data_IF_441590752498
#
_entry.id   IF_441590752498
#
_cell.length_a   1.000
_cell.length_b   1.000
_cell.length_c   1.000
_cell.angle_alpha   90.00
_cell.angle_beta   90.00
_cell.angle_gamma   90.00
#
_symmetry.space_group_name_H-M   'P 1'
#
loop_
_entity.id
_entity.type
_entity.pdbx_description
1 polymer ?
#
# COMPACT_ATOMS: atom_id res chain seq x y z
N UNK A 1 -40.11 13.99 -21.83
CA UNK A 1 -38.68 13.50 -21.46
C UNK A 1 -38.88 13.30 -20.35
N UNK A 2 -39.41 12.29 -19.08
CA UNK A 2 -38.64 12.20 -17.62
C UNK A 2 -37.42 11.91 -17.02
N UNK A 3 -37.24 13.03 -16.48
CA UNK A 3 -36.19 12.22 -15.86
C UNK A 3 -35.94 11.27 -15.21
N UNK A 4 -35.39 9.98 -15.46
CA UNK A 4 -35.35 8.65 -14.77
C UNK A 4 -34.54 8.87 -13.02
N UNK A 5 -34.76 9.53 -12.40
CA UNK A 5 -34.64 9.43 -11.23
C UNK A 5 -35.30 9.47 -10.39
N UNK A 6 -35.25 8.76 -9.17
CA UNK A 6 -35.31 7.86 -8.21
C UNK A 6 -34.77 8.62 -6.64
N UNK A 7 -35.55 8.93 -5.48
CA UNK A 7 -35.27 9.39 -4.67
C UNK A 7 -34.94 8.25 -3.45
N UNK A 8 -33.76 8.20 -2.47
CA UNK A 8 -33.15 7.43 -1.25
C UNK A 8 -33.08 8.42 -0.59
N UNK A 9 -34.52 8.22 0.63
CA UNK A 9 -34.84 8.75 1.82
C UNK A 9 -33.87 8.18 2.48
N UNK A 10 -32.74 9.07 3.14
CA UNK A 10 -31.79 8.31 4.33
C UNK A 10 -32.07 9.24 5.42
N UNK A 11 -32.33 8.41 6.26
CA UNK A 11 -32.76 9.29 8.30
C UNK A 11 -30.99 9.29 8.45
N UNK A 12 -30.64 10.80 8.89
CA UNK A 12 -29.52 11.04 9.47
C UNK A 12 -29.75 11.85 10.91
N UNK A 13 -28.75 11.04 12.07
CA UNK A 13 -28.44 12.17 13.18
C UNK A 13 -27.76 13.59 12.50
N UNK A 14 -28.25 14.71 13.50
CA UNK A 14 -27.87 15.95 12.87
C UNK A 14 -26.27 15.50 12.98
N UNK A 15 -25.47 15.24 13.71
CA UNK A 15 -23.64 15.25 13.74
C UNK A 15 -23.11 14.21 12.00
N UNK A 16 -24.10 13.58 11.86
CA UNK A 16 -23.73 12.63 10.15
C UNK A 16 -24.07 13.87 9.45
N UNK A 17 -25.19 14.20 9.48
CA UNK A 17 -25.76 15.26 8.42
C UNK A 17 -24.49 16.70 7.95
N UNK A 18 -24.22 16.90 9.49
CA UNK A 18 -22.97 18.09 9.31
C UNK A 18 -21.45 17.51 8.81
N UNK A 19 -21.52 16.18 9.31
CA UNK A 19 -20.03 15.52 8.87
C UNK A 19 -20.15 15.03 7.00
N UNK A 20 -21.21 14.75 6.33
CA UNK A 20 -21.50 14.65 5.52
C UNK A 20 -21.30 15.50 4.67
N UNK A 21 -21.63 16.55 5.04
CA UNK A 21 -22.01 18.45 4.11
C UNK A 21 -20.62 18.53 4.37
N UNK A 22 -19.48 18.58 5.66
CA UNK A 22 -18.28 19.00 5.39
C UNK A 22 -17.20 18.38 4.34
N UNK A 23 -17.65 16.37 4.71
CA UNK A 23 -16.51 15.93 3.30
C UNK A 23 -16.99 16.58 1.46
N UNK A 24 -18.45 16.29 1.94
CA UNK A 24 -18.36 17.08 0.50
C UNK A 24 -17.99 18.24 -0.13
N UNK A 25 -17.91 18.91 0.69
CA UNK A 25 -17.67 20.55 0.34
C UNK A 25 -16.27 20.82 0.56
N UNK A 26 -15.35 19.31 1.30
CA UNK A 26 -13.78 19.31 1.17
C UNK A 26 -13.32 18.50 -0.25
N UNK A 27 -14.28 17.90 -0.56
CA UNK A 27 -14.25 17.58 -1.80
C UNK A 27 -14.60 18.54 -3.10
N UNK A 28 -15.24 19.67 -2.84
CA UNK A 28 -16.15 20.30 -3.85
C UNK A 28 -16.82 19.73 -4.58
N UNK A 29 -17.68 19.14 -4.25
CA UNK A 29 -18.93 18.16 -4.66
C UNK A 29 -20.43 19.10 -4.03
N UNK A 30 -21.41 18.79 -5.00
CA UNK A 30 -22.47 18.66 -3.95
C UNK A 30 -22.92 17.62 -3.00
N UNK A 31 -24.01 17.19 -1.71
CA UNK A 31 -24.05 16.23 -0.98
C UNK A 31 -24.63 15.71 -1.82
N UNK A 32 -25.62 15.19 -2.33
CA UNK A 32 -25.85 14.28 -3.64
C UNK A 32 -25.36 13.50 -4.57
N UNK A 33 -24.38 14.59 -4.96
CA UNK A 33 -23.35 13.79 -6.02
C UNK A 33 -22.49 12.93 -5.03
N UNK A 34 -21.88 13.39 -3.86
CA UNK A 34 -21.02 13.09 -2.88
C UNK A 34 -21.20 11.46 -2.67
N UNK A 35 -22.97 11.47 -2.06
CA UNK A 35 -23.29 10.22 -1.87
C UNK A 35 -23.55 9.25 -3.42
N UNK A 36 -24.04 10.02 -3.83
CA UNK A 36 -24.20 9.10 -5.29
C UNK A 36 -22.78 8.52 -5.79
N UNK A 37 -21.29 8.84 -5.39
CA UNK A 37 -20.06 8.65 -5.65
C UNK A 37 -19.71 7.39 -4.45
N UNK A 38 -19.85 8.18 -3.12
CA UNK A 38 -19.53 7.03 -2.43
C UNK A 38 -20.36 5.49 -2.15
N UNK A 39 -21.72 5.97 -2.65
CA UNK A 39 -22.64 4.15 -2.54
C UNK A 39 -22.12 3.74 -4.47
N UNK A 40 -21.75 4.49 -4.88
CA UNK A 40 -21.26 3.47 -6.06
C UNK A 40 -19.79 3.15 -6.16
N UNK A 41 -19.07 3.46 -5.15
CA UNK A 41 -17.41 2.87 -4.61
C UNK A 41 -17.65 1.81 -3.53
N UNK A 42 -18.74 1.68 -2.80
CA UNK A 42 -18.56 1.50 -1.90
C UNK A 42 -18.71 -0.02 -1.79
N UNK A 43 -17.63 -0.54 -1.65
CA UNK A 43 -17.54 -2.42 -1.85
C UNK A 43 -16.46 -3.00 -0.43
N UNK A 44 -16.84 -3.08 0.30
CA UNK A 44 -16.59 -3.48 1.53
C UNK A 44 -15.66 -4.86 1.55
N UNK A 45 -16.36 -6.10 0.80
CA UNK A 45 -15.43 -6.99 0.55
C UNK A 45 -14.61 -7.38 -0.48
N UNK A 46 -14.69 -6.58 -1.46
CA UNK A 46 -13.34 -6.27 -2.64
C UNK A 46 -12.45 -5.43 -1.92
N UNK A 47 -12.49 -4.18 -1.53
CA UNK A 47 -11.62 -3.53 -1.17
C UNK A 47 -10.35 -4.30 -0.05
N UNK A 48 -11.01 -5.38 0.82
CA UNK A 48 -10.42 -6.05 2.02
C UNK A 48 -8.96 -6.46 1.14
N UNK A 49 -9.75 -7.67 -0.07
CA UNK A 49 -9.37 -8.55 -0.62
C UNK A 49 -7.88 -8.09 -1.24
N UNK A 50 -8.25 -7.31 -1.66
CA UNK A 50 -6.56 -6.30 -2.97
C UNK A 50 -6.38 -5.34 -1.51
N UNK A 51 -6.64 -5.09 -0.32
CA UNK A 51 -5.14 -4.97 0.77
C UNK A 51 -4.94 -5.97 1.22
N UNK A 52 -5.39 -6.72 1.55
CA UNK A 52 -4.98 -8.40 1.89
C UNK A 52 -3.62 -9.06 1.34
N UNK A 53 -4.20 -8.91 -0.79
CA UNK A 53 -2.90 -9.12 -1.53
C UNK A 53 -1.95 -8.20 -1.66
N UNK A 54 -2.15 -7.01 -1.57
CA UNK A 54 -0.99 -5.79 -1.22
C UNK A 54 -0.29 -5.93 -0.13
N UNK A 55 -0.29 -6.36 1.22
CA UNK A 55 0.21 -6.72 2.24
C UNK A 55 1.03 -8.04 1.85
N UNK A 56 0.14 -9.39 1.15
CA UNK A 56 1.02 -10.57 0.97
C UNK A 56 2.12 -10.27 0.47
N UNK A 57 2.27 -9.20 -0.96
CA UNK A 57 3.24 -9.00 -2.03
C UNK A 57 4.39 -7.87 -1.00
N UNK A 58 4.22 -6.88 -0.18
CA UNK A 58 5.03 -6.46 0.12
C UNK A 58 6.01 -7.58 1.45
N UNK A 59 5.02 -8.41 1.88
CA UNK A 59 5.65 -9.54 2.81
C UNK A 59 6.51 -10.08 2.07
N UNK A 60 6.36 -10.58 0.69
CA UNK A 60 7.30 -11.53 -0.69
C UNK A 60 8.11 -10.80 -0.80
N UNK A 61 8.01 -9.80 -1.08
CA UNK A 61 8.98 -8.87 -1.76
C UNK A 61 10.21 -8.60 -0.50
N UNK A 62 9.50 -8.05 0.53
CA UNK A 62 10.50 -7.57 1.79
C UNK A 62 11.36 -9.18 2.03
N UNK A 63 10.66 -10.42 2.52
CA UNK A 63 11.66 -11.24 2.39
C UNK A 63 12.44 -11.66 1.40
N UNK A 64 12.22 -11.59 0.64
CA UNK A 64 13.24 -11.97 -0.98
C UNK A 64 14.33 -10.77 -0.57
N UNK A 65 14.10 -9.37 -0.46
CA UNK A 65 14.91 -8.17 -0.12
C UNK A 65 16.13 -8.70 0.88
N UNK A 66 15.73 -9.24 1.61
CA UNK A 66 16.25 -9.57 3.04
C UNK A 66 17.01 -10.20 2.41
N UNK A 67 17.06 -11.94 2.24
CA UNK A 67 17.37 -12.89 1.65
C UNK A 67 18.72 -11.97 0.32
N UNK A 68 18.52 -11.73 -0.25
CA UNK A 68 19.54 -10.60 -1.51
C UNK A 68 20.88 -9.97 -0.57
N UNK A 69 20.46 -9.60 0.65
CA UNK A 69 21.02 -8.55 1.01
C UNK A 69 22.12 -9.82 2.30
N UNK A 70 21.56 -10.36 2.92
CA UNK A 70 21.95 -11.81 3.47
C UNK A 70 23.06 -12.16 2.44
N UNK A 71 23.12 -12.75 1.32
CA UNK A 71 23.22 -13.64 0.20
C UNK A 71 24.52 -12.49 -0.08
N UNK A 72 24.41 -11.33 -0.57
CA UNK A 72 25.89 -10.33 -0.64
C UNK A 72 26.80 -9.97 0.45
N UNK A 73 25.76 -10.02 1.26
CA UNK A 73 26.88 -9.52 2.25
C UNK A 73 28.27 -11.23 2.74
N UNK A 74 27.16 -12.33 2.51
CA UNK A 74 28.50 -13.58 2.68
C UNK A 74 29.06 -13.56 1.86
N UNK A 75 28.77 -12.98 0.42
CA UNK A 75 29.73 -13.33 -0.50
C UNK A 75 30.70 -12.04 -1.18
N UNK A 76 30.69 -11.18 -0.20
CA UNK A 76 31.84 -9.60 0.36
C UNK A 76 32.38 -10.41 1.54
N UNK A 77 32.08 -10.97 2.55
CA UNK A 77 32.38 -11.91 3.18
C UNK A 77 33.78 -12.77 2.83
N UNK A 78 33.18 -13.75 2.29
CA UNK A 78 34.35 -14.74 1.67
C UNK A 78 35.06 -14.12 0.37
N UNK A 79 34.91 -12.71 -0.12
CA UNK A 79 35.60 -11.88 -0.84
C UNK A 79 36.95 -11.64 -0.28
N UNK A 80 36.48 -10.28 0.76
CA UNK A 80 37.27 -9.96 1.85
C UNK A 80 38.38 -11.40 2.15
N UNK A 81 38.01 -12.54 2.50
CA UNK A 81 38.79 -13.52 3.25
C UNK A 81 39.68 -13.92 2.24
N UNK A 82 39.20 -14.19 0.74
CA UNK A 82 40.12 -14.64 -0.32
C UNK A 82 41.29 -13.70 -0.35
N UNK A 83 40.75 -12.32 -0.46
CA UNK A 83 41.98 -11.59 -0.54
C UNK A 83 43.11 -11.46 0.55
N UNK A 84 42.45 -11.26 2.04
CA UNK A 84 43.42 -11.12 3.03
C UNK A 84 44.36 -12.61 2.77
N UNK A 85 44.12 -13.76 2.53
CA UNK A 85 45.09 -14.94 2.46
C UNK A 85 45.58 -14.99 1.03
N UNK A 86 45.42 -14.19 0.30
CA UNK A 86 46.44 -13.43 -1.32
C UNK A 86 47.44 -12.77 -0.56
N UNK A 87 47.11 -11.30 0.04
CA UNK A 87 48.07 -10.91 0.20
C UNK A 87 48.98 -11.15 1.21
N UNK A 88 48.15 -11.69 1.98
CA UNK A 88 49.45 -12.72 3.47
C UNK A 88 50.11 -13.79 2.47
N UNK A 89 49.95 -13.97 1.66
CA UNK A 89 50.95 -14.99 1.14
C UNK A 89 52.16 -14.34 0.34
N UNK A 90 51.58 -13.43 -0.54
CA UNK A 90 52.50 -12.33 -1.50
C UNK A 90 53.23 -11.42 -0.54
N UNK A 91 53.11 -10.96 1.28
CA UNK A 91 54.11 -10.84 2.20
C UNK A 91 54.62 -11.71 2.60
N UNK A 92 54.81 -12.98 2.45
CA UNK A 92 55.81 -14.17 2.75
C UNK A 92 56.42 -14.41 1.77
N UNK A 93 56.31 -14.52 0.43
CA UNK A 93 57.09 -14.72 -0.72
C UNK A 93 57.49 -12.94 -0.99
N UNK A 94 57.88 -12.00 -0.57
CA UNK A 94 58.78 -10.90 -0.56
C UNK A 94 59.91 -10.57 0.59
#
# INVERSE_FOLDING_TARGET
>A
MTAATERIPVLVTRQEKESITRMARDAGLSVGEYLRRAAAAFRPEEDEQVLLGMIDQVVKTTARASAAVDQALEFVEASNQRMAALEGRLAREA
#
